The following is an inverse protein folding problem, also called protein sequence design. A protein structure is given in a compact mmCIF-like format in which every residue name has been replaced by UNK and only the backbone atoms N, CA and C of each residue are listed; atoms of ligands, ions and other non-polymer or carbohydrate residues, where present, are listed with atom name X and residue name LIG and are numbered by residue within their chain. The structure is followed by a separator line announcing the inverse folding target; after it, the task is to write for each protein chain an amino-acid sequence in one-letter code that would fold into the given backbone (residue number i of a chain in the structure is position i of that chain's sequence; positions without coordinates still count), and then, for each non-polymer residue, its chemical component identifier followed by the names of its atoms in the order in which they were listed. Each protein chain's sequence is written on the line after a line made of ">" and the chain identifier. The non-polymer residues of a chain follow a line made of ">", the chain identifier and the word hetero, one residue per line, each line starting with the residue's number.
data_IF_365582678644
#
_entry.id   IF_365582678644
#
_cell.length_a   1.000
_cell.length_b   1.000
_cell.length_c   1.000
_cell.angle_alpha   90.00
_cell.angle_beta   90.00
_cell.angle_gamma   90.00
#
_symmetry.space_group_name_H-M   'P 1'
#
loop_
_entity.id
_entity.type
_entity.pdbx_description
1 polymer ?
#
# COMPACT_ATOMS: atom_id res chain seq x y z
N UNK A 1 -3.91 16.11 -27.69
CA UNK A 1 -3.12 14.41 -27.03
C UNK A 1 -3.34 14.14 -25.50
N UNK A 2 -2.98 15.49 -24.86
CA UNK A 2 -3.39 15.23 -23.02
C UNK A 2 -4.33 14.80 -22.68
N UNK A 3 -5.00 15.03 -22.92
CA UNK A 3 -6.90 14.98 -22.53
C UNK A 3 -7.05 13.78 -22.02
N UNK A 4 -6.36 12.99 -23.03
CA UNK A 4 -7.23 11.25 -23.32
C UNK A 4 -6.42 10.39 -22.01
N UNK A 5 -5.04 10.86 -21.82
CA UNK A 5 -4.38 10.58 -20.64
C UNK A 5 -5.21 10.60 -19.48
N UNK A 6 -5.38 11.95 -19.02
CA UNK A 6 -6.47 11.93 -17.81
C UNK A 6 -8.14 11.70 -18.24
N UNK A 7 -8.36 11.40 -19.19
CA UNK A 7 -10.02 10.74 -19.18
C UNK A 7 -9.53 9.24 -19.21
N UNK A 8 -8.59 8.45 -19.50
CA UNK A 8 -8.21 7.34 -19.17
C UNK A 8 -8.37 6.61 -17.69
N UNK A 9 -7.39 7.46 -17.03
CA UNK A 9 -7.57 6.89 -15.62
C UNK A 9 -8.72 7.80 -14.75
N UNK A 10 -9.47 8.36 -15.54
CA UNK A 10 -10.46 9.06 -14.69
C UNK A 10 -11.76 7.97 -14.40
N UNK A 11 -12.05 7.30 -12.83
CA UNK A 11 -12.96 6.46 -13.18
C UNK A 11 -14.18 6.87 -13.49
N UNK A 12 -15.04 7.95 -13.78
CA UNK A 12 -16.33 8.62 -13.95
C UNK A 12 -16.22 8.72 -15.45
N UNK A 13 -14.84 8.94 -16.16
CA UNK A 13 -15.17 8.67 -17.53
C UNK A 13 -15.21 7.49 -18.90
N UNK A 14 -15.45 6.61 -17.94
CA UNK A 14 -15.47 5.21 -18.72
C UNK A 14 -17.14 5.64 -19.69
N UNK A 15 -18.09 5.58 -19.83
CA UNK A 15 -18.97 6.04 -20.95
C UNK A 15 -18.39 6.84 -21.76
N UNK A 16 -17.61 7.50 -21.78
CA UNK A 16 -16.84 8.18 -22.77
C UNK A 16 -15.87 7.80 -23.47
N UNK A 17 -15.07 7.02 -22.89
CA UNK A 17 -13.86 5.77 -23.31
C UNK A 17 -14.20 5.02 -24.29
N UNK A 18 -15.39 3.74 -24.16
CA UNK A 18 -16.04 3.01 -24.52
C UNK A 18 -17.08 3.65 -26.02
N UNK A 19 -17.50 4.66 -26.04
CA UNK A 19 -17.35 5.36 -27.47
C UNK A 19 -16.14 5.87 -28.54
N UNK A 20 -15.12 5.83 -27.48
CA UNK A 20 -13.82 6.42 -27.78
C UNK A 20 -12.67 5.13 -28.12
N UNK A 21 -12.79 4.36 -28.40
CA UNK A 21 -11.77 2.81 -27.88
C UNK A 21 -10.48 3.33 -28.66
N UNK A 22 -10.61 4.15 -30.05
CA UNK A 22 -9.75 4.67 -30.59
C UNK A 22 -8.73 5.53 -29.88
N UNK A 23 -9.47 6.50 -28.82
CA UNK A 23 -8.41 7.58 -28.24
C UNK A 23 -7.89 6.78 -26.88
N UNK A 24 -8.60 5.58 -26.33
CA UNK A 24 -7.65 5.03 -24.79
C UNK A 24 -5.76 5.05 -24.84
N UNK A 25 -5.90 5.30 -24.10
CA UNK A 25 -4.23 5.56 -23.82
C UNK A 25 -4.66 4.17 -22.35
N UNK A 26 -4.31 3.22 -23.71
CA UNK A 26 -4.62 1.53 -22.42
C UNK A 26 -3.55 1.35 -21.17
N UNK A 27 -2.42 2.11 -21.09
CA UNK A 27 -1.49 2.37 -20.14
C UNK A 27 -2.27 2.87 -18.59
N UNK A 28 -2.43 4.13 -19.23
CA UNK A 28 -3.48 4.78 -17.94
C UNK A 28 -5.47 3.96 -18.07
N UNK A 29 -5.83 3.35 -18.69
CA UNK A 29 -7.11 2.40 -18.41
C UNK A 29 -6.73 1.30 -17.18
N UNK A 30 -5.37 0.51 -18.00
CA UNK A 30 -5.50 -0.56 -17.06
C UNK A 30 -4.97 -0.36 -15.38
N UNK A 31 -4.97 0.93 -15.23
CA UNK A 31 -4.56 1.47 -13.61
C UNK A 31 -5.74 1.86 -13.09
N UNK A 32 -7.25 2.41 -13.84
CA UNK A 32 -8.48 2.63 -13.81
C UNK A 32 -9.17 1.34 -13.25
N UNK A 33 -9.80 1.59 -11.51
CA UNK A 33 -10.59 0.25 -11.29
C UNK A 33 -12.03 0.15 -11.88
N UNK A 34 -12.28 1.47 -12.15
CA UNK A 34 -13.91 1.12 -12.79
C UNK A 34 -13.73 0.75 -14.42
N UNK A 35 -13.06 0.71 -15.11
CA UNK A 35 -12.56 0.07 -16.51
C UNK A 35 -12.12 -1.40 -16.45
N UNK A 36 -12.61 -2.10 -15.68
CA UNK A 36 -12.54 -3.67 -16.17
C UNK A 36 -13.29 -4.49 -16.76
N UNK A 37 -14.67 -4.12 -17.27
CA UNK A 37 -15.39 -4.71 -18.24
C UNK A 37 -14.45 -4.26 -19.83
N UNK A 38 -14.38 -3.25 -19.90
CA UNK A 38 -13.30 -2.43 -21.09
C UNK A 38 -11.73 -3.56 -21.07
N UNK A 39 -11.09 -3.63 -20.22
CA UNK A 39 -10.11 -4.34 -19.94
C UNK A 39 -10.30 -5.69 -20.38
N UNK A 40 -11.56 -6.54 -19.75
CA UNK A 40 -11.75 -7.43 -20.07
C UNK A 40 -11.91 -7.98 -21.95
N UNK A 41 -12.53 -7.38 -22.13
CA UNK A 41 -12.84 -6.98 -23.78
C UNK A 41 -11.20 -6.62 -24.75
N UNK A 42 -10.47 -6.25 -23.97
CA UNK A 42 -9.30 -5.97 -24.64
C UNK A 42 -7.94 -6.39 -24.16
N UNK A 43 -7.70 -7.48 -23.71
CA UNK A 43 -6.59 -8.02 -23.13
C UNK A 43 -5.37 -8.08 -23.77
N UNK A 44 -5.80 -7.87 -24.83
CA UNK A 44 -4.71 -7.79 -26.46
C UNK A 44 -3.47 -6.77 -26.16
N UNK A 45 -4.71 -5.38 -25.51
CA UNK A 45 -3.92 -3.92 -25.16
C UNK A 45 -3.76 -3.63 -23.67
N UNK A 46 -4.10 -4.02 -22.97
CA UNK A 46 -3.96 -4.44 -21.39
C UNK A 46 -2.21 -3.64 -20.95
N UNK A 47 -1.75 -3.17 -19.82
CA UNK A 47 -0.36 -3.00 -19.78
C UNK A 47 -0.84 -3.73 -18.26
N UNK A 48 -0.09 -5.06 -18.70
CA UNK A 48 -0.06 -5.90 -17.32
C UNK A 48 0.31 -5.30 -15.88
N UNK A 49 1.76 -4.60 -15.85
CA UNK A 49 2.11 -3.98 -14.91
C UNK A 49 1.15 -3.25 -13.97
N UNK A 50 0.33 -2.37 -14.63
CA UNK A 50 -0.45 -1.10 -14.46
C UNK A 50 -2.21 -2.28 -13.55
N UNK A 51 -2.08 -3.29 -14.64
CA UNK A 51 -3.31 -4.18 -14.33
C UNK A 51 -2.99 -4.94 -12.91
N UNK A 52 -1.42 -5.32 -12.72
CA UNK A 52 -1.64 -6.10 -11.48
C UNK A 52 -1.36 -5.18 -10.43
N UNK A 53 -1.10 -3.99 -10.69
CA UNK A 53 -1.33 -2.94 -9.44
C UNK A 53 -2.88 -2.90 -8.90
N UNK A 54 -3.84 -3.19 -10.59
CA UNK A 54 -5.25 -2.60 -10.08
C UNK A 54 -6.09 -3.71 -9.06
N UNK A 55 -6.79 -3.06 -7.95
CA UNK A 55 -7.06 -3.88 -7.53
C UNK A 55 -8.85 -4.17 -7.29
N UNK A 56 -9.26 -3.88 -8.52
CA UNK A 56 -10.31 -4.50 -9.11
C UNK A 56 -10.06 -5.54 -10.07
N UNK A 57 -8.94 -5.91 -10.40
CA UNK A 57 -8.87 -6.92 -11.83
C UNK A 57 -8.08 -8.12 -11.51
N UNK A 58 -8.70 -8.28 -10.21
CA UNK A 58 -8.21 -9.98 -9.47
C UNK A 58 -8.79 -10.79 -10.31
N UNK A 59 -9.96 -10.99 -10.69
CA UNK A 59 -10.42 -12.09 -11.64
C UNK A 59 -9.80 -12.47 -12.71
N UNK A 60 -9.01 -10.95 -13.27
CA UNK A 60 -8.08 -11.10 -14.75
C UNK A 60 -7.30 -11.83 -14.29
N UNK A 61 -6.33 -11.50 -13.30
CA UNK A 61 -5.32 -11.82 -12.94
C UNK A 61 -4.95 -13.26 -12.79
N UNK A 62 -6.07 -13.84 -11.85
CA UNK A 62 -6.32 -15.04 -12.18
C UNK A 62 -6.61 -16.00 -12.79
N UNK A 63 -7.39 -16.01 -13.98
CA UNK A 63 -7.39 -16.16 -15.10
C UNK A 63 -6.19 -16.38 -16.03
N UNK A 64 -5.16 -14.98 -15.75
CA UNK A 64 -3.72 -14.70 -16.77
C UNK A 64 -2.73 -14.83 -15.72
N UNK A 65 -2.44 -16.22 -15.39
CA UNK A 65 -1.35 -15.59 -13.87
C UNK A 65 0.17 -16.30 -14.64
N UNK A 66 0.50 -16.50 -15.77
CA UNK A 66 1.83 -16.64 -16.87
C UNK A 66 1.91 -14.91 -17.32
N UNK A 67 0.99 -14.10 -16.97
CA UNK A 67 1.01 -12.55 -17.83
C UNK A 67 1.01 -11.68 -16.58
N UNK A 68 0.52 -12.09 -15.07
CA UNK A 68 1.11 -11.36 -14.21
C UNK A 68 2.51 -10.93 -14.08
N UNK A 69 2.55 -9.75 -13.73
CA UNK A 69 3.63 -8.75 -13.44
C UNK A 69 4.17 -9.02 -11.67
N UNK A 70 4.24 -10.07 -11.14
CA UNK A 70 4.39 -10.12 -9.65
C UNK A 70 4.78 -9.41 -8.85
N UNK A 71 6.13 -8.48 -9.53
CA UNK A 71 6.76 -7.46 -8.24
C UNK A 71 5.83 -6.00 -8.41
N UNK A 72 4.79 -5.79 -9.55
CA UNK A 72 3.58 -5.17 -9.39
C UNK A 72 2.15 -5.28 -8.27
N UNK A 73 1.99 -7.18 -8.64
CA UNK A 73 0.91 -7.21 -7.81
C UNK A 73 1.38 -7.27 -5.89
N UNK A 74 2.39 -7.83 -5.26
CA UNK A 74 2.48 -7.44 -4.69
C UNK A 74 2.27 -6.08 -3.74
N UNK A 75 1.79 -4.87 -4.41
CA UNK A 75 1.35 -3.78 -3.72
C UNK A 75 -0.46 -4.05 -4.11
N UNK A 76 -1.04 -4.83 -5.30
CA UNK A 76 -2.15 -5.05 -4.91
C UNK A 76 -2.90 -5.40 -3.57
N UNK A 77 -3.88 -4.54 -2.66
CA UNK A 77 -4.37 -4.72 -1.95
C UNK A 77 -4.98 -6.09 -1.82
N UNK A 78 -5.57 -6.26 -2.75
CA UNK A 78 -6.60 -7.76 -3.11
C UNK A 78 -5.91 -8.55 -3.98
N UNK A 79 -4.51 -8.79 -3.92
CA UNK A 79 -4.31 -10.09 -4.52
C UNK A 79 -3.50 -10.97 -3.64
N UNK A 80 -3.81 -10.77 -2.38
CA UNK A 80 -3.11 -11.44 -1.11
C UNK A 80 -3.44 -13.01 -1.56
N UNK A 81 -4.60 -13.69 -1.61
CA UNK A 81 -4.55 -14.68 -1.64
C UNK A 81 -3.64 -15.26 -3.15
N UNK A 82 -3.87 -14.52 -4.26
CA UNK A 82 -2.88 -15.18 -5.38
C UNK A 82 -1.67 -15.61 -4.75
N UNK A 83 -0.73 -14.11 -4.24
CA UNK A 83 0.42 -14.63 -3.48
C UNK A 83 0.47 -15.26 -2.50
N UNK A 84 -0.69 -15.84 -1.65
CA UNK A 84 -0.04 -16.73 -0.81
C UNK A 84 -0.20 -18.10 -1.41
N UNK A 85 -0.88 -18.28 -2.58
CA UNK A 85 -0.72 -19.47 -3.29
C UNK A 85 0.47 -19.41 -4.21
N UNK A 86 1.28 -18.55 -4.74
CA UNK A 86 2.42 -18.61 -5.26
C UNK A 86 3.77 -17.78 -4.77
N UNK A 87 4.14 -18.54 -3.86
CA UNK A 87 4.85 -17.75 -2.72
C UNK A 87 6.22 -17.67 -3.20
N UNK A 88 6.88 -18.37 -4.59
CA UNK A 88 8.16 -18.75 -5.08
C UNK A 88 8.00 -17.92 -6.30
N UNK A 89 6.88 -16.76 -6.15
CA UNK A 89 7.14 -15.88 -7.24
C UNK A 89 6.86 -14.48 -6.79
N UNK A 90 7.05 -14.27 -5.20
CA UNK A 90 6.41 -13.37 -4.68
C UNK A 90 7.80 -12.49 -4.55
N UNK A 91 7.71 -11.24 -4.68
CA UNK A 91 9.15 -9.91 -4.37
C UNK A 91 8.68 -9.72 -2.65
N UNK A 92 9.42 -9.91 -1.75
CA UNK A 92 9.19 -10.43 -0.81
C UNK A 92 9.62 -8.74 0.37
N UNK A 93 10.47 -8.38 -0.62
CA UNK A 93 10.40 -6.64 -0.56
C UNK A 93 9.12 -5.61 -0.68
N UNK A 94 8.82 -5.93 -1.66
CA UNK A 94 7.82 -5.21 -2.20
C UNK A 94 6.58 -5.36 -1.17
N UNK A 95 6.06 -7.32 -0.69
CA UNK A 95 5.08 -7.71 0.19
C UNK A 95 5.69 -7.47 1.46
N UNK A 96 6.74 -7.20 2.24
CA UNK A 96 6.80 -6.77 3.41
C UNK A 96 6.22 -4.98 3.25
N UNK A 97 5.92 -4.38 2.83
CA UNK A 97 5.24 -3.02 2.23
C UNK A 97 3.62 -2.88 2.53
N UNK A 98 3.56 -3.93 1.63
CA UNK A 98 1.63 -4.16 1.78
C UNK A 98 1.41 -4.62 3.12
N UNK A 99 -0.17 -3.62 3.44
CA UNK A 99 -0.76 -3.53 4.67
C UNK A 99 -1.51 -4.69 4.96
N UNK A 100 -1.57 -5.43 3.63
CA UNK A 100 -2.83 -6.66 4.00
C UNK A 100 -1.98 -7.70 4.01
N UNK A 101 -0.83 -7.81 3.59
CA UNK A 101 -0.09 -9.29 3.86
C UNK A 101 0.51 -10.08 4.73
N UNK A 102 0.37 -9.06 5.73
CA UNK A 102 0.57 -9.30 7.88
C UNK A 102 0.84 -10.57 7.50
N UNK A 103 -0.73 -11.40 6.92
CA UNK A 103 -0.56 -13.12 7.47
C UNK A 103 0.46 -13.83 6.99
N UNK A 104 1.25 -13.63 5.35
CA UNK A 104 1.76 -13.84 4.79
C UNK A 104 3.43 -13.80 5.39
N UNK A 105 3.50 -12.49 6.16
CA UNK A 105 4.45 -12.21 6.45
C UNK A 105 5.05 -12.94 7.82
N UNK A 106 4.17 -12.93 8.80
CA UNK A 106 4.07 -13.53 9.73
C UNK A 106 4.35 -15.23 9.72
N UNK A 107 4.48 -15.67 8.37
CA UNK A 107 4.32 -17.22 8.74
C UNK A 107 5.51 -17.45 7.82
N UNK A 108 6.46 -16.46 7.12
CA UNK A 108 7.68 -16.29 6.48
C UNK A 108 8.76 -15.61 6.92
N UNK A 109 8.85 -14.92 8.31
CA UNK A 109 9.45 -14.01 8.87
C UNK A 109 11.30 -14.39 8.27
N UNK A 110 11.44 -14.99 7.81
CA UNK A 110 12.96 -15.68 7.14
C UNK A 110 13.36 -14.85 6.00
N UNK A 111 12.05 -14.53 5.21
CA UNK A 111 11.99 -13.68 4.08
C UNK A 111 11.84 -12.39 3.93
N UNK A 112 11.52 -11.58 5.16
CA UNK A 112 10.65 -10.52 5.58
C UNK A 112 11.94 -9.42 5.11
N UNK A 113 11.53 -8.45 4.21
CA UNK A 113 12.65 -7.18 4.27
C UNK A 113 12.11 -6.11 5.58
N UNK A 114 13.48 -6.10 6.41
CA UNK A 114 12.69 -5.52 7.82
C UNK A 114 12.46 -4.21 7.88
N UNK A 115 13.26 -3.81 6.84
CA UNK A 115 13.41 -2.06 6.40
C UNK A 115 12.11 -1.93 5.75
N UNK A 116 11.28 -2.27 5.29
CA UNK A 116 10.17 -2.39 4.87
C UNK A 116 9.10 -2.61 5.42
N UNK A 117 9.56 -3.50 6.42
CA UNK A 117 8.09 -4.07 7.32
C UNK A 117 8.14 -3.01 8.66
N UNK A 118 9.18 -1.79 8.60
CA UNK A 118 9.39 -1.13 9.79
C UNK A 118 8.34 -0.03 9.44
N UNK A 119 8.58 -0.35 8.36
CA UNK A 119 7.27 1.31 7.79
C UNK A 119 5.92 0.79 7.17
N UNK A 120 5.82 -0.13 7.24
CA UNK A 120 4.54 -0.98 7.28
C UNK A 120 3.61 -0.93 8.55
N UNK A 121 2.15 0.08 8.49
CA UNK A 121 1.60 0.60 9.54
C UNK A 121 1.12 -0.48 10.39
N UNK A 122 1.22 -2.11 9.79
CA UNK A 122 -0.43 -3.06 10.22
C UNK A 122 0.78 -3.66 10.68
N UNK A 123 2.50 -4.08 10.76
CA UNK A 123 3.57 -4.87 11.13
C UNK A 123 3.57 -4.53 12.56
N UNK A 124 3.18 -3.57 13.27
CA UNK A 124 3.72 -3.41 14.65
C UNK A 124 3.92 -4.72 15.52
N UNK A 125 3.17 -5.62 15.50
CA UNK A 125 2.89 -6.94 16.44
C UNK A 125 4.23 -7.68 16.01
N UNK A 126 4.37 -7.43 14.53
CA UNK A 126 5.57 -8.41 14.22
C UNK A 126 6.82 -7.69 15.04
N UNK A 127 7.03 -6.48 14.74
CA UNK A 127 8.23 -5.33 14.94
C UNK A 127 8.58 -5.33 16.42
N UNK A 128 7.70 -5.18 17.34
CA UNK A 128 7.10 -5.69 18.95
C UNK A 128 8.20 -7.11 19.17
N UNK A 129 7.67 -7.94 18.55
CA UNK A 129 7.93 -9.31 18.77
C UNK A 129 9.64 -9.42 18.44
N UNK A 130 10.20 -8.31 17.72
CA UNK A 130 11.63 -8.80 16.74
C UNK A 130 12.09 -7.93 16.95
N UNK A 131 12.47 -6.79 17.90
CA UNK A 131 13.11 -5.47 17.94
C UNK A 131 14.78 -5.37 18.10
N UNK A 132 15.41 -6.64 17.80
CA UNK A 132 16.54 -6.27 16.95
C UNK A 132 16.53 -6.33 15.53
N UNK A 133 15.49 -6.51 15.30
CA UNK A 133 15.51 -6.61 13.38
C UNK A 133 14.87 -5.41 13.03
N UNK A 134 14.45 -4.44 13.90
CA UNK A 134 13.46 -3.38 13.64
C UNK A 134 14.50 -2.45 12.94
N UNK A 135 13.90 -1.75 11.85
CA UNK A 135 14.82 -0.76 11.50
C UNK A 135 14.42 0.86 11.98
N UNK A 136 14.75 1.56 13.49
CA UNK A 136 14.24 2.21 14.27
C UNK A 136 14.29 3.74 13.37
N UNK A 137 15.07 4.09 11.96
CA UNK A 137 14.56 5.06 11.52
C UNK A 137 12.92 4.98 10.62
N UNK A 138 13.40 4.23 10.14
CA UNK A 138 11.43 3.80 9.72
C UNK A 138 10.78 3.84 10.46
N UNK A 139 10.58 3.29 11.45
CA UNK A 139 10.04 3.06 12.52
C UNK A 139 9.40 4.03 13.23
N UNK A 140 10.49 5.58 13.22
CA UNK A 140 10.08 6.57 13.60
C UNK A 140 9.19 7.15 12.96
N UNK A 141 8.93 6.91 11.60
CA UNK A 141 8.19 7.51 10.80
C UNK A 141 6.81 7.04 10.51
N UNK A 142 6.68 6.01 11.14
CA UNK A 142 5.76 4.45 10.81
C UNK A 142 4.74 5.49 11.94
N UNK A 143 3.54 5.85 11.76
CA UNK A 143 2.17 6.69 12.25
C UNK A 143 1.83 5.51 13.70
N UNK A 144 1.43 4.64 13.41
CA UNK A 144 1.30 3.32 14.32
C UNK A 144 2.16 3.08 15.48
N UNK A 145 3.51 2.90 15.30
CA UNK A 145 4.49 2.84 15.91
C UNK A 145 4.50 4.01 17.20
N UNK A 146 3.89 4.82 17.86
CA UNK A 146 4.64 5.98 18.54
C UNK A 146 4.48 5.43 20.26
N UNK A 147 3.57 4.00 20.32
CA UNK A 147 3.91 3.35 21.51
C UNK A 147 4.95 2.37 21.73
N UNK A 148 5.89 2.29 20.68
CA UNK A 148 6.82 1.15 20.44
C UNK A 148 7.92 2.11 21.05
N UNK A 149 7.65 3.41 20.18
CA UNK A 149 9.02 4.52 20.42
C UNK A 149 9.26 4.80 21.96
N UNK A 150 7.80 5.33 22.32
CA UNK A 150 7.80 5.28 23.71
C UNK A 150 8.31 4.96 24.76
N UNK A 151 8.58 3.30 24.44
CA UNK A 151 9.36 2.37 24.80
C UNK A 151 10.60 2.13 25.04
N UNK A 152 11.05 2.90 23.87
CA UNK A 152 12.60 2.94 23.23
C UNK A 152 13.29 4.31 22.99
N UNK A 153 13.27 4.80 23.48
CA UNK A 153 13.42 6.44 23.41
C UNK A 153 15.31 6.79 22.86
N UNK A 154 16.11 5.60 23.20
CA UNK A 154 17.41 5.33 22.95
C UNK A 154 17.60 4.93 21.34
N UNK A 155 16.60 4.69 20.81
CA UNK A 155 16.76 4.53 19.78
C UNK A 155 15.92 4.97 18.13
N UNK A 156 15.09 6.02 18.88
CA UNK A 156 14.26 7.21 18.00
C UNK A 156 15.19 7.76 17.34
N UNK A 157 14.68 7.85 16.45
CA UNK A 157 15.46 8.83 14.83
C UNK A 157 14.90 10.07 15.33
N UNK A 158 15.08 11.09 15.78
CA UNK A 158 13.89 12.54 15.99
C UNK A 158 13.70 13.13 14.58
N UNK A 159 14.63 12.66 13.32
CA UNK A 159 14.30 13.52 12.03
C UNK A 159 13.23 12.99 11.20
N UNK A 160 13.14 11.56 11.05
CA UNK A 160 12.09 10.67 10.54
C UNK A 160 10.45 11.21 12.01
N UNK A 161 11.00 10.84 12.87
CA UNK A 161 9.96 10.82 14.26
C UNK A 161 9.36 12.69 13.79
N UNK A 162 9.92 13.79 13.70
CA UNK A 162 9.37 14.90 13.20
C UNK A 162 8.44 14.97 11.59
N UNK A 163 8.21 13.69 11.16
CA UNK A 163 7.16 13.41 9.84
C UNK A 163 6.44 13.03 10.49
N UNK A 164 6.40 12.04 11.43
CA UNK A 164 5.54 11.09 12.17
C UNK A 164 3.89 11.90 12.24
N UNK A 165 2.97 11.72 11.84
CA UNK A 165 1.51 12.04 11.84
C UNK A 165 1.29 11.82 12.93
N UNK A 166 1.21 11.60 13.84
CA UNK A 166 0.85 11.05 15.20
C UNK A 166 1.78 11.56 16.64
N UNK A 167 2.86 11.82 16.28
CA UNK A 167 3.67 12.35 17.45
C UNK A 167 3.24 13.28 18.33
N UNK A 168 2.18 14.60 17.54
CA UNK A 168 1.49 15.16 18.17
C UNK A 168 0.01 15.01 18.11
N UNK A 169 -0.18 13.93 19.28
CA UNK A 169 -1.36 13.99 19.94
C UNK A 169 -1.35 15.36 20.46
N UNK A 170 -3.14 16.13 20.17
CA UNK A 170 -3.65 16.85 21.00
C UNK A 170 -3.94 16.55 21.79
N UNK A 171 -3.45 16.78 23.44
CA UNK A 171 -4.32 16.44 24.23
C UNK A 171 -5.15 17.94 24.93
N UNK A 172 -6.12 17.16 24.25
CA UNK A 172 -7.69 18.24 23.76
C UNK A 172 -7.95 18.68 25.03
N UNK A 173 -7.47 17.75 26.95
CA UNK A 173 -7.65 17.71 27.78
C UNK A 173 -6.80 19.22 28.42
N UNK A 174 -5.68 18.75 28.58
CA UNK A 174 -4.39 19.63 28.65
C UNK A 174 -4.83 20.71 27.83
N UNK A 175 -5.27 21.09 26.91
CA UNK A 175 -5.69 22.55 26.28
C UNK A 175 -7.24 23.09 26.82
N UNK A 176 -8.28 21.72 26.79
CA UNK A 176 -9.03 22.77 27.62
C UNK A 176 -8.60 23.17 29.10
N UNK A 177 -8.18 22.10 30.14
CA UNK A 177 -7.68 23.11 31.08
C UNK A 177 -7.08 24.31 31.55
N UNK A 178 -6.53 24.27 30.24
CA UNK A 178 -5.44 25.45 30.19
C UNK A 178 -6.47 26.82 29.85
N UNK A 179 -7.32 26.68 28.91
CA UNK A 179 -8.37 27.60 28.47
C UNK A 179 -9.30 27.61 29.26
N UNK A 180 -10.01 26.74 30.34
CA UNK A 180 -10.94 27.15 30.98
C UNK A 180 -10.86 27.00 32.33
N UNK A 181 -9.53 26.44 32.88
CA UNK A 181 -9.08 26.14 33.95
C UNK A 181 -8.39 27.07 35.16
N UNK A 182 -8.61 28.56 34.34
CA UNK A 182 -8.21 30.02 35.23
C UNK A 182 -9.45 30.69 35.16
N UNK A 183 -10.56 30.01 35.48
CA UNK A 183 -12.02 30.78 35.23
C UNK A 183 -12.08 29.74 36.24
N UNK A 184 -11.66 30.75 37.90
CA UNK A 184 -12.64 30.66 38.32
C UNK A 184 -13.47 31.78 39.37
#
# INVERSE_FOLDING_TARGET
>A
KKIWRYLSSNPNAIPLLEKNLDKVKWWWLSSNPNAIHLLEKNLDKVDWNELSKNPNAIHILEKNLDKVKWWYLCYNPNAIHILEQNLDKVDWEQLSENPNAIPILEKNLDKVNWYRLSENPNAIHILEKNLDKVNWYQLSENPNAIHLLEKNLDKVCWLPLSRNPNIFTYDYKAMKDRMFGGIK
#
